data_IF_237219092370
#
_entry.id   IF_237219092370
#
_cell.length_a   1.000
_cell.length_b   1.000
_cell.length_c   1.000
_cell.angle_alpha   90.00
_cell.angle_beta   90.00
_cell.angle_gamma   90.00
#
_symmetry.space_group_name_H-M   'P 1'
#
loop_
_entity.id
_entity.type
_entity.pdbx_description
1 polymer ?
#
# COMPACT_ATOMS: atom_id res chain seq x y z
N UNK A 1 17.09 13.54 -9.91
CA UNK A 1 18.57 12.86 -9.96
C UNK A 1 18.29 11.23 -10.06
N UNK A 2 18.13 9.82 -10.53
CA UNK A 2 18.44 8.80 -10.61
C UNK A 2 19.27 8.72 -9.71
N UNK A 3 19.39 7.43 -8.43
CA UNK A 3 20.46 7.22 -7.32
C UNK A 3 20.72 5.84 -7.55
N UNK A 4 21.56 5.16 -8.06
CA UNK A 4 22.15 4.05 -8.33
C UNK A 4 22.71 3.83 -6.63
N UNK A 5 22.53 2.91 -6.12
CA UNK A 5 23.05 2.37 -4.98
C UNK A 5 23.56 0.53 -4.77
N UNK A 6 24.82 0.83 -4.66
CA UNK A 6 25.83 -0.30 -4.21
C UNK A 6 26.41 -0.32 -3.06
N UNK A 7 26.23 -1.57 -2.68
CA UNK A 7 26.88 -2.48 -0.99
C UNK A 7 27.61 -2.34 -1.40
N UNK A 8 28.65 -2.11 -1.05
CA UNK A 8 30.00 -3.02 -1.00
C UNK A 8 30.56 -3.19 0.65
N UNK A 9 30.43 -3.89 1.53
CA UNK A 9 30.79 -4.69 2.80
C UNK A 9 32.46 -5.02 2.38
N UNK A 10 33.03 -4.45 3.16
CA UNK A 10 34.78 -4.88 2.61
C UNK A 10 35.17 -5.83 3.79
N UNK A 11 34.17 -6.46 4.72
CA UNK A 11 34.61 -7.63 5.73
C UNK A 11 33.03 -8.59 5.12
N UNK A 12 33.05 -9.17 4.81
CA UNK A 12 32.42 -10.24 4.62
C UNK A 12 31.76 -10.72 5.82
N UNK A 13 31.63 -10.72 6.99
CA UNK A 13 31.29 -10.60 8.79
C UNK A 13 31.25 -9.22 9.09
N UNK A 14 30.65 -8.13 8.14
CA UNK A 14 30.30 -6.79 9.01
C UNK A 14 28.81 -6.87 8.68
N UNK A 15 27.82 -7.67 9.56
CA UNK A 15 26.61 -7.63 9.20
C UNK A 15 25.52 -5.96 9.91
N UNK A 16 26.24 -5.43 9.18
CA UNK A 16 25.36 -4.32 9.84
C UNK A 16 24.71 -3.80 8.67
N UNK A 17 23.17 -3.16 8.94
CA UNK A 17 22.55 -2.77 7.99
C UNK A 17 22.83 -0.97 7.88
N UNK A 18 23.32 -1.29 6.47
CA UNK A 18 22.96 0.15 5.96
C UNK A 18 22.01 0.89 5.38
N UNK A 19 21.58 1.89 5.92
CA UNK A 19 20.21 3.12 5.21
C UNK A 19 20.91 4.25 4.51
N UNK A 20 20.35 4.36 3.19
CA UNK A 20 20.63 5.83 2.49
C UNK A 20 19.61 6.22 2.66
N UNK A 21 19.36 7.71 2.75
CA UNK A 21 18.43 8.56 2.86
C UNK A 21 18.64 9.36 1.56
N UNK A 22 17.46 9.92 0.98
CA UNK A 22 17.81 11.52 0.12
C UNK A 22 18.21 12.59 1.03
N UNK A 23 19.06 13.61 0.12
CA UNK A 23 19.05 14.78 0.58
C UNK A 23 18.09 15.93 1.01
N UNK A 24 16.94 15.60 0.61
CA UNK A 24 15.96 16.25 0.60
C UNK A 24 14.87 15.60 1.13
N UNK A 25 13.71 16.16 2.60
CA UNK A 25 12.46 15.29 2.45
C UNK A 25 11.33 15.23 1.66
N UNK A 26 10.34 14.51 1.83
CA UNK A 26 9.56 14.67 1.16
C UNK A 26 8.55 15.44 1.48
N UNK A 27 8.75 16.30 0.47
CA UNK A 27 7.49 17.76 0.30
C UNK A 27 6.09 17.19 1.30
N UNK A 28 5.93 18.16 2.10
CA UNK A 28 3.88 17.43 2.99
C UNK A 28 3.14 18.06 2.12
N UNK A 29 3.40 18.95 1.08
CA UNK A 29 2.50 19.70 0.12
C UNK A 29 2.01 18.90 -0.65
N UNK A 30 2.45 18.07 -1.22
CA UNK A 30 2.65 17.10 -2.19
C UNK A 30 1.42 16.23 -2.31
N UNK A 31 0.68 16.21 -1.00
CA UNK A 31 -0.63 15.36 -1.00
C UNK A 31 -0.40 13.71 -1.18
N UNK A 32 0.30 13.35 -1.92
CA UNK A 32 0.99 12.36 -2.60
C UNK A 32 2.54 12.42 -3.12
N UNK A 33 3.28 11.36 -2.40
CA UNK A 33 4.36 11.30 -3.08
C UNK A 33 4.22 9.94 -3.44
N UNK A 34 5.02 9.66 -4.24
CA UNK A 34 5.78 8.49 -5.35
C UNK A 34 6.81 8.26 -5.23
N UNK A 35 7.53 7.35 -5.40
CA UNK A 35 8.67 6.79 -5.86
C UNK A 35 8.89 5.25 -6.09
N UNK A 36 9.93 4.85 -7.34
CA UNK A 36 9.94 3.52 -7.97
C UNK A 36 11.74 2.83 -7.21
N UNK A 37 12.02 1.89 -6.87
CA UNK A 37 13.17 1.53 -6.28
C UNK A 37 12.85 0.19 -6.85
N UNK A 38 13.75 0.28 -8.18
CA UNK A 38 14.24 -1.50 -9.14
C UNK A 38 15.54 -1.96 -8.23
N UNK A 39 15.08 -3.04 -8.00
CA UNK A 39 16.25 -3.74 -7.41
C UNK A 39 17.29 -4.69 -8.33
N UNK A 40 18.59 -4.12 -8.55
CA UNK A 40 19.25 -4.75 -9.66
C UNK A 40 20.17 -5.74 -9.21
N UNK A 41 20.02 -5.98 -7.77
CA UNK A 41 20.58 -7.41 -7.27
C UNK A 41 20.61 -7.34 -5.84
N UNK A 42 19.85 -8.46 -5.70
CA UNK A 42 19.23 -8.76 -3.94
C UNK A 42 20.67 -9.27 -2.95
N UNK A 43 21.78 -9.41 -3.37
CA UNK A 43 22.75 -9.70 -2.79
C UNK A 43 22.85 -10.87 -2.04
N UNK A 44 24.20 -11.14 -1.41
CA UNK A 44 24.49 -12.61 -0.66
C UNK A 44 24.22 -12.42 0.64
N UNK A 45 23.52 -13.31 1.47
CA UNK A 45 23.24 -13.17 3.15
C UNK A 45 22.34 -12.04 3.43
N UNK A 46 21.92 -12.84 4.25
CA UNK A 46 21.02 -11.68 5.10
C UNK A 46 20.87 -12.28 7.09
N UNK A 47 21.36 -11.36 7.49
CA UNK A 47 21.45 -11.71 9.17
C UNK A 47 20.43 -10.46 10.00
N UNK A 48 20.10 -11.13 11.05
CA UNK A 48 18.75 -11.10 12.31
C UNK A 48 18.66 -9.35 12.60
N UNK A 49 17.72 -9.23 12.61
CA UNK A 49 17.20 -7.76 13.47
C UNK A 49 17.80 -6.83 13.91
N UNK A 50 18.75 -5.58 13.78
CA UNK A 50 19.06 -4.77 14.22
C UNK A 50 18.08 -3.99 14.73
N UNK A 51 17.97 -3.45 16.08
CA UNK A 51 17.25 -2.10 16.41
C UNK A 51 16.55 -1.44 15.97
N UNK A 52 15.92 -0.95 15.25
CA UNK A 52 15.46 0.72 14.33
C UNK A 52 15.87 1.68 15.36
N UNK A 53 16.34 2.58 14.91
CA UNK A 53 16.26 4.29 15.34
C UNK A 53 14.62 4.76 16.20
N UNK A 54 15.14 5.24 17.22
CA UNK A 54 14.14 5.71 17.57
C UNK A 54 13.39 6.74 17.19
N UNK A 55 13.70 6.88 16.04
CA UNK A 55 13.15 7.63 14.71
C UNK A 55 12.01 7.63 14.01
N UNK A 56 10.31 8.30 14.37
CA UNK A 56 9.43 6.85 13.28
C UNK A 56 9.86 6.86 11.88
N UNK A 57 9.67 5.90 11.06
CA UNK A 57 10.07 5.14 10.31
C UNK A 57 8.99 3.93 9.48
N UNK A 58 9.07 3.92 8.59
CA UNK A 58 8.26 2.53 7.68
C UNK A 58 8.81 2.48 6.79
N UNK A 59 9.25 0.97 6.70
CA UNK A 59 9.89 -0.01 5.62
C UNK A 59 9.47 -1.05 5.68
N UNK A 60 9.49 -2.05 4.31
CA UNK A 60 9.09 -3.09 4.06
C UNK A 60 10.28 -3.57 3.44
N UNK A 61 10.44 -4.94 3.87
CA UNK A 61 11.51 -5.80 3.96
C UNK A 61 11.09 -6.89 2.49
N UNK A 62 12.44 -7.26 2.00
CA UNK A 62 12.18 -8.15 0.79
C UNK A 62 12.87 -9.40 0.81
N UNK A 63 13.14 -9.81 2.45
CA UNK A 63 13.26 -10.87 2.83
C UNK A 63 12.72 -11.81 3.03
N UNK A 64 11.70 -10.72 3.95
CA UNK A 64 10.68 -11.77 4.86
C UNK A 64 9.47 -11.15 4.91
N UNK A 65 9.04 -10.30 3.71
CA UNK A 65 8.08 -9.30 3.54
C UNK A 65 7.10 -9.04 4.14
N UNK A 66 8.08 -8.25 5.54
CA UNK A 66 7.73 -7.74 6.61
C UNK A 66 6.85 -6.42 6.51
N UNK A 67 6.37 -5.35 7.43
CA UNK A 67 6.57 -3.90 7.21
C UNK A 67 7.07 -3.78 8.79
N UNK A 68 7.64 -2.83 8.93
CA UNK A 68 7.93 -2.64 9.77
C UNK A 68 7.70 -0.77 10.28
N UNK A 69 6.72 -0.42 11.41
CA UNK A 69 6.79 0.73 11.43
C UNK A 69 6.62 1.08 12.74
N UNK A 70 7.66 2.27 13.06
CA UNK A 70 7.82 2.90 14.42
C UNK A 70 8.38 1.50 15.37
N UNK A 71 9.12 0.40 15.36
CA UNK A 71 9.93 -0.38 16.48
C UNK A 71 8.82 -1.51 16.26
N UNK A 72 7.65 -1.36 15.85
CA UNK A 72 7.01 -2.93 15.66
C UNK A 72 6.73 -3.19 14.03
N UNK A 73 6.48 -4.47 14.04
CA UNK A 73 6.35 -5.24 12.68
C UNK A 73 5.72 -6.40 12.52
N UNK A 74 5.04 -6.69 11.14
CA UNK A 74 4.60 -8.28 10.82
C UNK A 74 4.47 -8.36 9.43
N UNK A 75 3.49 -9.55 9.18
CA UNK A 75 3.37 -9.69 7.83
C UNK A 75 2.89 -8.89 7.19
N UNK A 76 3.12 -8.93 5.69
CA UNK A 76 2.39 -7.58 4.87
C UNK A 76 2.10 -7.78 4.09
N UNK A 77 3.39 -8.15 2.92
CA UNK A 77 3.76 -8.51 1.11
C UNK A 77 4.46 -9.61 1.30
N UNK A 78 4.72 -10.52 -0.01
CA UNK A 78 4.95 -10.86 -0.74
C UNK A 78 6.71 -10.82 -0.33
N UNK A 79 7.75 -11.65 -0.45
CA UNK A 79 8.85 -11.40 -0.29
C UNK A 79 9.09 -10.79 -2.41
N UNK A 80 10.50 -9.90 -2.11
CA UNK A 80 11.03 -9.55 -3.53
C UNK A 80 12.38 -9.51 -3.51
N UNK A 81 12.70 -9.92 -4.70
CA UNK A 81 14.31 -10.30 -5.07
C UNK A 81 14.61 -9.22 -6.28
N UNK A 82 15.82 -9.70 -7.02
CA UNK A 82 16.61 -8.97 -8.47
C UNK A 82 15.53 -9.23 -9.50
N UNK A 83 15.27 -7.96 -9.91
CA UNK A 83 14.25 -7.50 -11.05
C UNK A 83 13.00 -7.17 -10.99
N UNK A 84 12.52 -6.96 -9.45
CA UNK A 84 11.32 -6.85 -8.93
C UNK A 84 11.44 -5.09 -9.28
N UNK A 85 10.50 -4.12 -8.98
CA UNK A 85 10.61 -2.79 -8.96
C UNK A 85 9.35 -2.93 -7.54
N UNK A 86 9.81 -2.40 -7.08
CA UNK A 86 8.62 -1.38 -5.35
C UNK A 86 8.71 -0.28 -5.55
N UNK A 87 7.10 0.08 -5.50
CA UNK A 87 6.87 1.29 -5.39
C UNK A 87 6.50 1.90 -4.19
N UNK A 88 6.73 3.10 -3.42
CA UNK A 88 7.02 3.23 -2.53
C UNK A 88 6.14 4.48 -2.44
N UNK A 89 4.70 4.44 -1.38
CA UNK A 89 3.65 5.52 -1.76
C UNK A 89 3.31 6.25 -0.54
N UNK A 90 3.34 7.61 0.09
CA UNK A 90 3.23 8.23 1.36
C UNK A 90 2.26 9.55 0.84
N UNK A 91 1.21 8.70 1.54
CA UNK A 91 -0.04 9.72 1.18
C UNK A 91 -0.40 10.51 2.35
N UNK A 92 -0.07 11.95 2.42
CA UNK A 92 -0.21 12.63 3.53
C UNK A 92 -1.95 13.36 3.78
N UNK A 93 -2.52 12.88 2.76
CA UNK A 93 -3.95 13.17 3.23
C UNK A 93 -4.72 12.57 3.70
N UNK A 94 -4.73 11.28 3.59
CA UNK A 94 -5.05 9.71 4.31
C UNK A 94 -4.18 9.30 5.30
N UNK A 95 -2.74 9.92 5.41
CA UNK A 95 -1.88 9.42 6.70
C UNK A 95 -1.45 8.20 6.49
N UNK A 96 -1.37 8.25 5.20
CA UNK A 96 -0.85 6.15 5.23
C UNK A 96 0.67 6.11 3.93
N UNK A 97 1.08 5.12 4.30
CA UNK A 97 2.24 4.62 3.50
C UNK A 97 1.74 3.07 3.26
N UNK A 98 2.20 2.44 1.70
CA UNK A 98 1.70 1.89 1.17
C UNK A 98 2.61 1.78 0.30
N UNK A 99 2.69 0.14 -0.07
CA UNK A 99 3.87 -0.44 -1.37
C UNK A 99 3.26 -1.09 -2.14
N UNK A 100 3.94 -1.49 -3.59
CA UNK A 100 3.65 -1.90 -4.59
C UNK A 100 4.45 -2.64 -5.11
N UNK A 101 4.12 -3.76 -5.70
CA UNK A 101 5.08 -4.43 -6.29
C UNK A 101 5.01 -5.00 -7.62
N UNK A 102 5.84 -4.80 -8.32
CA UNK A 102 5.77 -4.38 -9.98
C UNK A 102 4.20 -4.03 -10.23
N UNK A 103 4.21 -2.93 -9.65
CA UNK A 103 2.64 -2.22 -9.98
C UNK A 103 1.47 -3.11 -9.19
N UNK A 104 1.69 -3.62 -8.69
CA UNK A 104 -0.04 -4.51 -7.67
C UNK A 104 0.24 -3.87 -6.30
N UNK A 105 -0.87 -3.23 -5.99
CA UNK A 105 -0.65 -2.99 -4.58
C UNK A 105 -0.86 -3.75 -3.47
N UNK A 106 -0.29 -3.38 -2.19
CA UNK A 106 0.06 -4.54 -1.47
C UNK A 106 -0.82 -4.25 0.22
N UNK A 107 -1.84 -3.01 -0.06
CA UNK A 107 -2.25 -2.82 0.98
C UNK A 107 -1.62 -1.70 1.80
N UNK A 108 -2.26 -1.48 2.96
CA UNK A 108 -2.18 -0.63 3.62
C UNK A 108 -0.60 -0.94 4.58
N UNK A 109 0.75 -0.42 4.39
CA UNK A 109 1.61 -0.91 5.49
C UNK A 109 1.87 0.12 6.95
N UNK A 110 1.47 0.89 6.97
CA UNK A 110 1.19 1.61 8.04
C UNK A 110 0.24 3.06 8.61
N UNK A 111 -0.01 3.64 9.11
CA UNK A 111 -0.12 4.97 9.32
C UNK A 111 -0.02 5.98 10.09
N UNK A 112 0.18 7.32 9.65
CA UNK A 112 1.09 8.25 10.32
C UNK A 112 0.34 8.26 11.59
N UNK A 113 0.59 9.08 12.55
CA UNK A 113 -0.01 9.65 13.94
C UNK A 113 -1.14 10.78 13.38
N UNK A 114 -1.98 10.65 14.07
CA UNK A 114 -2.73 11.80 13.65
C UNK A 114 -2.25 13.33 13.72
N UNK A 115 -1.27 13.75 14.34
CA UNK A 115 -1.06 14.64 14.96
C UNK A 115 0.52 15.06 14.26
N UNK A 116 0.79 13.73 13.43
CA UNK A 116 2.12 13.82 12.63
C UNK A 116 2.84 15.47 12.02
N UNK A 117 3.44 15.85 12.54
CA UNK A 117 4.16 17.16 12.34
C UNK A 117 6.33 16.99 11.82
N UNK A 118 6.36 15.68 11.88
CA UNK A 118 7.39 15.06 11.44
C UNK A 118 8.01 15.37 10.12
N UNK A 119 9.48 15.24 9.63
CA UNK A 119 9.69 15.50 8.27
C UNK A 119 10.08 13.59 7.91
N UNK A 120 9.54 13.53 7.19
CA UNK A 120 9.80 12.12 6.47
C UNK A 120 11.05 12.29 4.77
N UNK A 121 11.93 11.08 5.08
CA UNK A 121 13.13 11.33 3.90
C UNK A 121 12.70 10.12 3.57
N UNK A 122 12.51 9.58 1.92
CA UNK A 122 12.53 8.60 1.22
C UNK A 122 14.25 7.83 1.63
N UNK A 123 14.06 6.52 2.22
CA UNK A 123 14.86 5.90 2.60
C UNK A 123 15.06 4.55 1.60
N UNK A 124 16.37 3.96 1.52
CA UNK A 124 16.18 2.41 1.29
C UNK A 124 17.79 2.31 1.90
N UNK A 125 17.19 0.94 2.37
CA UNK A 125 18.05 -0.43 3.42
C UNK A 125 18.35 -1.61 3.05
N UNK A 126 20.04 -1.49 3.44
CA UNK A 126 20.55 -2.80 2.98
C UNK A 126 21.10 -3.56 3.89
N UNK A 127 20.67 -4.86 3.94
CA UNK A 127 21.57 -5.69 4.62
C UNK A 127 22.71 -7.03 4.16
N UNK A 128 22.26 -6.75 2.47
CA UNK A 128 23.01 -7.50 2.05
C UNK A 128 24.26 -7.48 1.24
N UNK A 129 25.19 -8.38 1.01
CA UNK A 129 26.66 -8.18 0.41
C UNK A 129 26.70 -7.98 -0.59
N UNK A 130 26.76 -7.02 -1.96
CA UNK A 130 26.57 -6.58 -3.20
C UNK A 130 24.96 -6.54 -3.40
N UNK A 131 24.43 -5.98 -2.98
CA UNK A 131 23.17 -5.77 -2.79
C UNK A 131 22.98 -4.04 -4.05
N UNK A 132 21.95 -3.83 -4.48
CA UNK A 132 22.03 -3.02 -5.52
C UNK A 132 20.67 -2.37 -6.00
N UNK A 133 20.12 -1.06 -6.13
CA UNK A 133 19.19 -0.62 -6.71
C UNK A 133 19.01 0.27 -7.15
N UNK A 134 18.11 1.11 -8.23
CA UNK A 134 18.23 1.92 -8.98
C UNK A 134 16.61 2.96 -8.37
N UNK A 135 16.69 3.84 -7.96
CA UNK A 135 15.92 4.50 -6.99
C UNK A 135 15.64 5.70 -8.32
N UNK A 136 14.10 6.07 -8.98
CA UNK A 136 13.64 7.06 -9.45
C UNK A 136 12.79 7.65 -8.83
N UNK A 137 12.72 8.93 -8.41
CA UNK A 137 12.12 10.00 -7.77
C UNK A 137 10.85 10.72 -8.80
N UNK A 138 11.05 10.34 -10.01
CA UNK A 138 10.38 10.60 -10.79
C UNK A 138 11.18 11.97 -12.19
N UNK A 139 12.26 11.38 -12.21
CA UNK A 139 13.29 11.73 -13.15
C UNK A 139 12.89 11.57 -14.45
N UNK A 140 12.64 10.31 -14.58
CA UNK A 140 12.16 9.26 -15.84
C UNK A 140 10.75 8.54 -15.06
N UNK A 141 9.73 8.67 -16.89
CA UNK A 141 8.90 8.03 -16.20
C UNK A 141 8.97 6.60 -15.78
N UNK A 142 8.06 6.76 -14.72
CA UNK A 142 7.49 5.69 -13.60
C UNK A 142 7.35 4.67 -14.49
N UNK A 143 7.53 3.31 -14.15
CA UNK A 143 6.95 1.92 -15.03
C UNK A 143 5.45 1.55 -14.63
N UNK A 144 5.31 2.01 -13.33
CA UNK A 144 4.11 1.90 -12.93
C UNK A 144 2.79 2.89 -12.80
N UNK A 145 3.05 3.94 -12.68
CA UNK A 145 2.58 5.22 -12.32
C UNK A 145 1.56 5.62 -13.04
N UNK A 146 1.18 5.29 -14.08
CA UNK A 146 0.26 5.17 -15.24
C UNK A 146 -1.20 4.64 -14.84
N UNK A 147 -1.13 3.27 -13.75
CA UNK A 147 -2.18 3.03 -13.57
C UNK A 147 -2.80 3.52 -12.10
N UNK A 148 -2.14 4.32 -11.33
CA UNK A 148 -2.61 4.70 -10.69
C UNK A 148 -3.21 6.04 -10.97
N UNK A 149 -3.17 6.85 -11.38
CA UNK A 149 -4.28 8.09 -11.57
C UNK A 149 -5.09 7.81 -11.99
N UNK A 150 -5.76 6.54 -12.64
CA UNK A 150 -7.12 6.49 -13.26
C UNK A 150 -7.75 5.87 -12.31
N UNK A 151 -7.45 4.81 -11.81
CA UNK A 151 -7.52 3.99 -10.37
C UNK A 151 -7.47 4.89 -9.53
N UNK A 152 -6.92 5.91 -8.91
CA UNK A 152 -7.10 7.11 -7.50
C UNK A 152 -8.39 7.29 -8.26
N UNK A 153 -8.30 8.22 -9.25
CA UNK A 153 -9.25 9.83 -8.90
C UNK A 153 -10.53 8.86 -9.53
N UNK A 154 -10.44 7.82 -10.61
CA UNK A 154 -11.92 6.88 -10.80
C UNK A 154 -12.49 6.41 -9.00
N UNK A 155 -11.47 5.86 -8.18
CA UNK A 155 -11.57 5.22 -6.86
C UNK A 155 -12.54 6.87 -6.21
N UNK A 156 -12.01 8.04 -6.15
CA UNK A 156 -12.33 8.89 -5.05
C UNK A 156 -13.79 9.31 -5.66
N UNK A 157 -13.65 9.59 -7.30
CA UNK A 157 -14.72 10.02 -7.48
C UNK A 157 -16.19 8.63 -7.37
N UNK A 158 -15.37 7.64 -7.17
CA UNK A 158 -16.58 6.32 -6.92
C UNK A 158 -16.72 6.38 -5.35
N UNK A 159 -15.96 6.28 -4.80
CA UNK A 159 -16.02 7.02 -3.30
C UNK A 159 -17.29 7.98 -3.58
N UNK A 160 -16.91 8.70 -3.28
CA UNK A 160 -17.82 10.29 -3.07
C UNK A 160 -19.23 9.85 -3.96
N UNK A 161 -19.47 9.00 -5.03
CA UNK A 161 -20.56 8.56 -5.57
C UNK A 161 -21.67 7.54 -4.73
N UNK A 162 -20.55 6.68 -4.12
CA UNK A 162 -20.81 5.82 -3.15
C UNK A 162 -21.58 6.70 -2.00
N UNK A 163 -20.58 7.20 -1.02
CA UNK A 163 -21.12 8.22 -0.09
C UNK A 163 -21.98 9.17 -0.58
N UNK A 164 -22.52 9.90 -1.83
CA UNK A 164 -24.08 10.42 -2.20
C UNK A 164 -24.80 9.30 -2.26
N UNK A 165 -24.77 8.15 -2.99
CA UNK A 165 -25.88 7.30 -2.66
C UNK A 165 -26.37 6.78 -1.59
N UNK A 166 -25.45 6.70 -0.74
CA UNK A 166 -25.83 5.75 0.71
C UNK A 166 -26.42 6.79 1.28
N UNK A 167 -25.46 8.03 1.62
CA UNK A 167 -26.94 9.22 2.11
C UNK A 167 -28.02 9.19 1.39
N UNK A 168 -28.44 9.38 0.43
CA UNK A 168 -29.81 9.89 -0.52
C UNK A 168 -30.51 8.37 -0.26
N UNK A 169 -29.86 7.43 0.46
CA UNK A 169 -30.55 5.98 0.64
C UNK A 169 -31.01 5.79 2.08
N UNK A 170 -30.37 6.54 2.98
CA UNK A 170 -30.75 6.72 4.14
C UNK A 170 -31.78 7.49 4.87
N UNK A 171 -32.54 7.32 5.46
CA UNK A 171 -33.80 8.12 5.56
C UNK A 171 -33.17 9.23 6.30
N UNK A 172 -33.68 10.72 6.34
CA UNK A 172 -33.27 12.11 7.15
C UNK A 172 -33.07 12.09 8.69
N UNK A 173 -33.49 11.05 9.55
CA UNK A 173 -33.55 11.27 10.85
C UNK A 173 -32.38 10.27 11.41
N UNK A 174 -31.51 9.92 11.02
CA UNK A 174 -30.33 9.77 11.84
C UNK A 174 -28.64 10.50 11.50
N UNK A 175 -29.58 11.98 11.58
CA UNK A 175 -28.03 12.94 11.28
C UNK A 175 -27.58 13.26 12.12
N UNK A 176 -26.73 12.73 13.21
CA UNK A 176 -25.68 13.45 14.16
C UNK A 176 -24.62 12.90 13.56
N UNK A 177 -24.24 12.19 12.56
CA UNK A 177 -22.61 11.98 12.66
C UNK A 177 -21.34 12.14 11.58
N UNK A 178 -22.52 12.72 10.31
CA UNK A 178 -21.07 13.13 9.27
C UNK A 178 -21.46 14.45 8.20
N UNK A 179 -20.86 15.88 9.20
CA UNK A 179 -20.86 16.56 8.54
C UNK A 179 -19.22 17.51 8.97
N UNK A 180 -18.66 16.64 9.69
CA UNK A 180 -17.12 17.11 9.48
C UNK A 180 -16.08 15.85 9.83
N UNK A 181 -15.58 16.23 8.39
CA UNK A 181 -14.32 14.93 8.64
C UNK A 181 -14.58 13.58 7.14
N UNK A 182 -13.45 14.22 6.76
CA UNK A 182 -13.90 12.48 5.83
C UNK A 182 -13.93 10.97 6.38
N UNK A 183 -14.70 10.11 5.93
CA UNK A 183 -15.31 8.86 6.20
C UNK A 183 -14.06 8.10 5.91
N UNK A 184 -13.25 7.36 6.88
CA UNK A 184 -12.29 6.19 7.21
C UNK A 184 -12.61 4.99 6.12
N UNK A 185 -11.86 4.16 5.95
CA UNK A 185 -12.09 3.28 5.23
C UNK A 185 -12.84 2.07 6.30
N UNK A 186 -12.85 2.26 7.01
CA UNK A 186 -13.79 0.99 8.40
C UNK A 186 -15.04 1.79 8.05
N UNK A 187 -15.34 3.22 8.46
CA UNK A 187 -16.72 3.33 8.38
C UNK A 187 -17.48 3.06 6.85
N UNK A 188 -16.83 2.94 5.86
CA UNK A 188 -17.28 2.97 4.07
C UNK A 188 -17.66 1.18 4.45
N UNK A 189 -16.49 0.38 5.18
CA UNK A 189 -16.66 -1.11 5.02
C UNK A 189 -17.78 -1.47 6.05
N UNK A 190 -18.25 -1.31 7.46
CA UNK A 190 -19.29 -1.18 7.90
C UNK A 190 -20.71 -0.50 7.63
N UNK A 191 -20.64 0.44 6.45
CA UNK A 191 -22.02 0.94 5.83
C UNK A 191 -22.10 0.15 4.92
N UNK A 192 -21.35 -0.53 3.95
CA UNK A 192 -21.24 -1.57 2.46
C UNK A 192 -22.02 -2.87 3.55
N UNK A 193 -20.90 -3.35 4.75
CA UNK A 193 -21.25 -4.42 5.28
C UNK A 193 -23.05 -4.69 5.78
N UNK A 194 -23.43 -3.27 6.59
CA UNK A 194 -25.27 -3.62 6.80
C UNK A 194 -26.23 -3.19 5.63
N UNK A 195 -25.65 -2.73 4.43
CA UNK A 195 -26.46 -2.83 3.52
C UNK A 195 -26.50 -4.23 2.83
N UNK A 196 -25.27 -5.15 3.09
CA UNK A 196 -25.21 -6.10 1.94
C UNK A 196 -25.82 -7.23 3.01
N UNK A 197 -26.54 -6.75 4.02
CA UNK A 197 -27.21 -7.48 5.14
C UNK A 197 -28.76 -7.92 4.57
N UNK A 198 -29.15 -6.27 3.71
CA UNK A 198 -30.28 -6.47 3.41
C UNK A 198 -30.53 -6.47 1.88
N UNK A 199 -29.36 -6.59 1.07
CA UNK A 199 -28.97 -6.72 -0.50
C UNK A 199 -27.81 -7.49 -0.46
N UNK A 200 -28.03 -9.17 -0.41
CA UNK A 200 -26.89 -9.71 -0.11
C UNK A 200 -26.03 -10.09 -1.54
N UNK A 201 -26.69 -10.16 -2.52
CA UNK A 201 -26.28 -9.74 -3.63
C UNK A 201 -26.32 -8.59 -4.76
N UNK A 202 -26.27 -7.56 -3.85
CA UNK A 202 -25.44 -6.58 -4.74
C UNK A 202 -24.19 -6.25 -4.88
N UNK A 203 -24.30 -7.03 -6.65
CA UNK A 203 -22.94 -7.01 -7.04
C UNK A 203 -21.82 -6.05 -6.95
N UNK A 204 -22.48 -4.58 -7.46
CA UNK A 204 -22.44 -3.17 -6.89
C UNK A 204 -21.16 -2.98 -5.79
N UNK A 205 -21.89 -3.25 -4.76
CA UNK A 205 -21.48 -3.31 -2.95
C UNK A 205 -20.88 -3.99 -2.84
N UNK A 206 -20.97 -5.57 -3.02
CA UNK A 206 -19.92 -6.39 -2.98
C UNK A 206 -18.25 -6.23 -3.83
N UNK A 207 -18.49 -5.26 -5.26
CA UNK A 207 -17.18 -5.25 -5.50
C UNK A 207 -16.83 -3.95 -4.97
N UNK A 208 -16.85 -2.79 -4.30
CA UNK A 208 -16.57 -1.90 -3.44
C UNK A 208 -16.46 -2.47 -2.23
N UNK A 209 -17.12 -2.99 -1.73
CA UNK A 209 -16.50 -3.72 0.06
C UNK A 209 -15.47 -4.72 -0.36
N UNK A 210 -15.40 -5.86 -1.36
CA UNK A 210 -14.01 -6.34 -1.95
C UNK A 210 -12.95 -5.44 -2.24
N UNK A 211 -12.82 -4.42 -2.75
CA UNK A 211 -12.13 -3.31 -3.24
C UNK A 211 -11.30 -2.54 -1.83
N UNK A 212 -12.12 -2.43 -1.16
CA UNK A 212 -11.50 -1.60 0.37
C UNK A 212 -11.13 -2.80 1.02
N UNK A 213 -11.35 -4.05 1.44
CA UNK A 213 -10.75 -5.02 1.98
C UNK A 213 -9.27 -5.41 1.44
N UNK A 214 -9.35 -5.43 -0.21
CA UNK A 214 -8.00 -5.26 -1.01
C UNK A 214 -7.21 -3.94 -0.80
N UNK A 215 -7.77 -2.72 -0.82
CA UNK A 215 -6.52 -1.73 -0.01
C UNK A 215 -6.21 -1.53 1.47
N UNK A 216 -7.12 -2.28 2.33
CA UNK A 216 -6.99 -2.39 3.73
C UNK A 216 -5.71 -3.55 3.69
N UNK A 217 -5.54 -4.92 2.79
CA UNK A 217 -4.48 -5.63 2.72
C UNK A 217 -5.89 -6.76 3.77
N UNK A 218 -6.59 -6.92 3.73
CA UNK A 218 -7.67 -7.80 4.09
C UNK A 218 -8.17 -9.04 3.09
N UNK A 219 -6.96 -9.33 2.82
CA UNK A 219 -7.52 -10.29 1.50
C UNK A 219 -8.35 -11.28 1.43
N UNK A 220 -8.60 -12.24 2.55
CA UNK A 220 -9.28 -13.26 2.92
C UNK A 220 -10.71 -12.78 2.78
N UNK A 221 -11.27 -11.57 3.02
CA UNK A 221 -12.80 -10.86 3.04
C UNK A 221 -12.68 -10.35 1.68
N UNK A 222 -11.13 -9.78 1.01
CA UNK A 222 -11.90 -9.56 -0.41
C UNK A 222 -12.07 -11.00 -1.24
N UNK A 223 -11.12 -11.93 -1.20
CA UNK A 223 -11.43 -13.07 -1.82
C UNK A 223 -13.17 -13.85 -1.35
N UNK A 224 -13.96 -13.38 -0.44
CA UNK A 224 -14.96 -13.71 -0.40
C UNK A 224 -16.26 -12.95 -0.92
N UNK A 225 -16.02 -11.49 -0.97
CA UNK A 225 -16.58 -10.93 -2.08
C UNK A 225 -16.34 -11.33 -3.16
N UNK A 226 -15.30 -11.34 -3.93
CA UNK A 226 -15.05 -11.70 -4.72
C UNK A 226 -16.02 -13.19 -5.65
N UNK A 227 -15.61 -14.14 -4.24
CA UNK A 227 -17.02 -15.44 -4.75
C UNK A 227 -18.03 -15.46 -5.12
N UNK A 228 -18.55 -14.17 -4.29
CA UNK A 228 -19.84 -13.96 -4.33
C UNK A 228 -20.42 -12.98 -5.81
N UNK A 229 -19.52 -12.15 -6.08
CA UNK A 229 -19.23 -11.49 -7.50
C UNK A 229 -19.56 -12.53 -8.19
N UNK A 230 -18.60 -13.20 -8.49
CA UNK A 230 -18.08 -14.45 -9.41
C UNK A 230 -19.48 -15.25 -9.39
N UNK A 231 -20.60 -15.31 -8.48
CA UNK A 231 -21.35 -16.30 -8.53
C UNK A 231 -22.40 -15.70 -9.64
N UNK A 232 -22.50 -14.44 -8.93
CA UNK A 232 -23.65 -13.10 -9.69
C UNK A 232 -22.94 -13.01 -11.19
N UNK A 233 -21.81 -12.90 -11.44
CA UNK A 233 -21.57 -12.03 -12.62
C UNK A 233 -19.75 -12.95 -12.98
N UNK A 234 -20.28 -14.38 -13.69
CA UNK A 234 -19.00 -15.29 -13.79
C UNK A 234 -17.85 -14.83 -14.42
N UNK A 235 -18.00 -13.67 -15.61
CA UNK A 235 -17.06 -13.46 -16.48
C UNK A 235 -16.72 -11.91 -15.94
N UNK A 236 -17.00 -11.47 -14.73
CA UNK A 236 -16.49 -10.24 -14.35
C UNK A 236 -14.98 -10.22 -14.52
N UNK A 237 -14.63 -9.37 -15.12
CA UNK A 237 -12.61 -8.90 -15.68
C UNK A 237 -12.17 -8.87 -14.77
N UNK A 238 -12.54 -7.70 -14.02
CA UNK A 238 -12.44 -6.98 -12.68
C UNK A 238 -12.32 -7.98 -11.78
N UNK A 239 -13.23 -8.85 -11.39
CA UNK A 239 -13.41 -9.31 -10.09
C UNK A 239 -12.29 -10.80 -10.64
N UNK A 240 -11.94 -11.06 -12.03
CA UNK A 240 -11.64 -12.37 -12.08
C UNK A 240 -9.59 -11.27 -11.89
N UNK A 241 -9.48 -10.61 -12.50
CA UNK A 241 -8.09 -10.23 -12.56
C UNK A 241 -7.77 -9.83 -10.87
N UNK A 242 -8.43 -9.27 -9.99
CA UNK A 242 -8.24 -8.96 -8.43
C UNK A 242 -8.08 -10.22 -8.16
N UNK A 243 -9.15 -11.43 -8.49
CA UNK A 243 -8.83 -12.70 -7.87
C UNK A 243 -7.00 -13.30 -7.87
N UNK A 244 -6.71 -13.02 -9.43
CA UNK A 244 -5.52 -13.22 -9.69
C UNK A 244 -4.79 -12.71 -8.96
N UNK A 245 -4.84 -11.48 -8.71
CA UNK A 245 -3.93 -10.50 -7.89
C UNK A 245 -3.59 -10.96 -6.44
N UNK A 246 -4.92 -11.27 -5.94
CA UNK A 246 -4.55 -11.73 -4.56
C UNK A 246 -4.24 -13.02 -4.27
N UNK A 247 -4.57 -14.23 -5.10
CA UNK A 247 -3.99 -15.39 -5.20
C UNK A 247 -2.48 -15.38 -5.71
N UNK A 248 -1.75 -14.31 -6.40
CA UNK A 248 -0.42 -14.36 -6.16
C UNK A 248 0.21 -13.80 -5.00
N UNK A 249 -0.59 -12.38 -4.34
CA UNK A 249 0.21 -12.19 -2.98
C UNK A 249 0.09 -12.96 -1.94
N UNK A 250 -0.85 -13.98 -1.74
CA UNK A 250 -0.97 -14.95 -0.82
C UNK A 250 0.08 -16.02 -0.83
N UNK A 251 0.52 -16.11 -1.85
CA UNK A 251 1.84 -17.30 -2.00
C UNK A 251 3.45 -16.39 -1.61
#
# INVERSE_FOLDING_TARGET
MDLELKTSCKNPDDYKAAIVRANHPTPPQCGIFYFEIKIINKGKNGCQESKESEIWGCGYHGDDGYSFCSGGGGPYGPTYTTGDIIGCYLNFIKKMVFYTKNGVNLGIACNLPDNWKGILYPCVGFRSQGGSVKVNFGHKTFKYSEMINEDINNELNTLKRIYIKTKNWIKPNNIYLVDNYGASLDDLTDALTESLKNKPNNAFELNYRRKIFFIMGEYNKALEDLARLLEIEPDNIIALKYRGEINYMMK
#
